data_IF_346973345855
#
_entry.id   IF_346973345855
#
_cell.length_a   1.000
_cell.length_b   1.000
_cell.length_c   1.000
_cell.angle_alpha   90.00
_cell.angle_beta   90.00
_cell.angle_gamma   90.00
#
_symmetry.space_group_name_H-M   'P 1'
#
loop_
_entity.id
_entity.type
_entity.pdbx_description
1 polymer ?
#
# COMPACT_ATOMS: atom_id res chain seq x y z
N UNK A 1 -23.87 13.60 10.84
CA UNK A 1 -23.02 12.29 11.67
C UNK A 1 -22.25 11.64 10.28
N UNK A 2 -22.27 12.04 9.04
CA UNK A 2 -21.37 11.89 7.62
C UNK A 2 -20.24 12.31 7.77
N UNK A 3 -20.09 13.39 9.05
CA UNK A 3 -18.73 14.84 9.05
C UNK A 3 -17.57 13.85 9.54
N UNK A 4 -17.98 12.99 10.88
CA UNK A 4 -16.45 11.49 11.35
C UNK A 4 -16.46 10.61 10.24
N UNK A 5 -17.47 10.39 9.36
CA UNK A 5 -17.08 9.47 8.66
C UNK A 5 -15.84 9.63 7.45
N UNK A 6 -16.54 11.18 6.87
CA UNK A 6 -15.75 12.08 5.81
C UNK A 6 -14.61 12.20 6.10
N UNK A 7 -14.27 12.64 7.54
CA UNK A 7 -13.33 13.18 8.50
C UNK A 7 -11.93 12.13 7.87
N UNK A 8 -12.18 10.56 8.93
CA UNK A 8 -11.75 9.54 8.95
C UNK A 8 -11.26 9.20 7.14
N UNK A 9 -12.06 8.90 6.42
CA UNK A 9 -11.67 8.68 5.06
C UNK A 9 -11.15 9.87 4.38
N UNK A 10 -10.77 10.90 4.64
CA UNK A 10 -10.05 12.35 4.30
C UNK A 10 -9.00 11.98 4.74
N UNK A 11 -8.69 10.89 5.82
CA UNK A 11 -7.07 10.60 6.24
C UNK A 11 -6.46 9.24 5.66
N UNK A 12 -7.49 8.35 5.56
CA UNK A 12 -7.25 7.16 5.36
C UNK A 12 -7.01 7.03 3.89
N UNK A 13 -7.65 7.95 2.99
CA UNK A 13 -7.01 8.22 1.15
C UNK A 13 -5.64 8.61 1.19
N UNK A 14 -5.24 9.41 1.79
CA UNK A 14 -4.13 9.86 1.83
C UNK A 14 -2.79 9.31 2.15
N UNK A 15 -3.33 8.13 3.36
CA UNK A 15 -2.63 7.55 3.57
C UNK A 15 -2.35 6.31 2.71
N UNK A 16 -3.19 5.69 1.96
CA UNK A 16 -3.25 5.13 1.34
C UNK A 16 -2.77 5.49 -0.11
N UNK A 17 -2.53 6.60 -0.29
CA UNK A 17 -2.33 6.90 -1.43
C UNK A 17 -0.48 7.28 -1.48
N UNK A 18 0.04 7.78 -0.23
CA UNK A 18 1.45 7.74 -0.26
C UNK A 18 2.05 6.59 -0.03
N UNK A 19 1.41 5.59 0.89
CA UNK A 19 2.13 4.54 1.04
C UNK A 19 2.36 3.28 -0.71
N UNK A 20 1.07 3.79 -1.27
CA UNK A 20 1.30 2.44 -2.67
C UNK A 20 2.02 3.16 -3.57
N UNK A 21 2.35 4.88 -3.46
CA UNK A 21 3.50 5.74 -4.10
C UNK A 21 4.82 5.38 -3.91
N UNK A 22 4.67 5.10 -2.16
CA UNK A 22 6.07 4.90 -1.73
C UNK A 22 6.56 3.47 -2.53
N UNK A 23 5.63 2.25 -2.26
CA UNK A 23 5.83 0.65 -2.61
C UNK A 23 6.26 0.87 -4.08
N UNK A 24 5.50 1.11 -4.94
CA UNK A 24 5.63 1.54 -6.66
C UNK A 24 7.14 1.87 -6.67
N UNK A 25 7.60 2.83 -6.08
CA UNK A 25 8.74 3.47 -6.08
C UNK A 25 9.94 2.69 -5.83
N UNK A 26 9.81 2.07 -4.52
CA UNK A 26 10.86 1.65 -4.04
C UNK A 26 10.97 -0.10 -4.96
N UNK A 27 10.05 -0.41 -5.33
CA UNK A 27 9.78 -1.70 -5.91
C UNK A 27 10.50 -1.44 -7.40
N UNK A 28 10.33 -0.48 -8.12
CA UNK A 28 10.62 0.05 -9.43
C UNK A 28 12.39 0.50 -9.20
N UNK A 29 12.55 0.96 -8.12
CA UNK A 29 14.31 1.07 -8.15
C UNK A 29 15.03 0.11 -7.65
N UNK A 30 14.65 -1.16 -6.53
CA UNK A 30 15.04 -2.23 -6.90
C UNK A 30 15.39 -2.96 -8.10
N UNK A 31 14.42 -3.09 -9.12
CA UNK A 31 14.00 -3.86 -9.89
C UNK A 31 14.41 -3.23 -10.97
N UNK A 32 15.10 -1.84 -11.04
CA UNK A 32 15.80 -1.44 -11.68
C UNK A 32 17.39 -1.71 -11.80
N UNK A 33 17.74 -1.21 -10.42
CA UNK A 33 18.90 -1.83 -9.87
C UNK A 33 19.26 -3.57 -10.05
N UNK A 34 18.36 -4.18 -10.22
CA UNK A 34 19.01 -5.47 -10.12
C UNK A 34 18.55 -6.61 -11.39
N UNK A 35 17.92 -5.59 -12.21
CA UNK A 35 16.97 -6.76 -13.07
C UNK A 35 18.28 -7.24 -14.42
N UNK A 36 19.00 -6.58 -14.29
CA UNK A 36 20.53 -7.24 -15.16
C UNK A 36 21.20 -8.24 -14.67
N UNK A 37 21.78 -7.46 -13.62
CA UNK A 37 22.46 -8.50 -12.69
C UNK A 37 22.10 -10.17 -12.61
N UNK A 38 20.50 -10.13 -11.81
CA UNK A 38 19.73 -10.96 -11.76
C UNK A 38 19.46 -11.77 -13.12
N UNK A 39 19.77 -11.63 -13.99
CA UNK A 39 19.01 -12.03 -15.39
C UNK A 39 19.99 -12.66 -15.96
N UNK A 40 20.46 -13.85 -15.31
CA UNK A 40 21.88 -14.47 -15.74
C UNK A 40 21.57 -16.13 -15.82
N UNK A 41 19.72 -16.52 -15.91
CA UNK A 41 19.73 -17.67 -16.46
C UNK A 41 19.18 -18.12 -17.74
N UNK A 42 18.73 -19.74 -17.77
CA UNK A 42 18.82 -19.24 -19.26
C UNK A 42 17.67 -18.89 -20.15
N UNK A 43 16.97 -18.75 -19.56
CA UNK A 43 15.06 -17.76 -19.82
C UNK A 43 15.56 -16.76 -19.47
N UNK A 44 15.15 -15.95 -21.20
CA UNK A 44 15.36 -14.18 -20.48
C UNK A 44 14.51 -13.33 -19.90
N UNK A 45 14.08 -14.55 -18.62
CA UNK A 45 12.92 -13.41 -18.21
C UNK A 45 12.97 -14.03 -16.22
N UNK A 46 14.18 -13.71 -15.92
CA UNK A 46 14.53 -14.34 -14.27
C UNK A 46 15.16 -13.16 -14.11
N UNK A 47 14.74 -11.27 -14.53
CA UNK A 47 15.51 -10.00 -14.10
C UNK A 47 14.79 -9.78 -12.77
N UNK A 48 14.01 -10.80 -11.84
CA UNK A 48 13.18 -10.38 -10.67
C UNK A 48 13.91 -10.39 -9.31
N UNK A 49 13.82 -9.40 -8.48
CA UNK A 49 15.10 -9.48 -7.70
C UNK A 49 13.55 -10.53 -6.22
N UNK A 50 12.50 -10.69 -6.31
CA UNK A 50 11.32 -11.32 -5.51
C UNK A 50 11.44 -13.00 -6.38
N UNK A 51 11.82 -14.04 -5.45
CA UNK A 51 11.14 -14.86 -5.79
C UNK A 51 13.22 -15.89 -6.06
N UNK A 52 14.27 -14.61 -6.34
CA UNK A 52 15.10 -15.29 -6.90
C UNK A 52 15.40 -16.63 -5.98
N UNK A 53 16.49 -17.32 -6.86
CA UNK A 53 17.43 -18.94 -6.53
C UNK A 53 18.56 -19.12 -6.89
N UNK A 54 18.52 -19.34 -6.12
CA UNK A 54 20.31 -20.33 -5.58
C UNK A 54 20.46 -21.29 -6.46
N UNK A 55 21.00 -21.61 -7.55
CA UNK A 55 21.26 -22.75 -8.37
C UNK A 55 22.79 -23.02 -8.07
N UNK A 56 23.48 -23.91 -8.11
CA UNK A 56 25.02 -25.05 -8.01
C UNK A 56 26.02 -24.05 -8.55
N UNK A 57 25.78 -22.93 -9.50
CA UNK A 57 26.85 -22.24 -10.23
C UNK A 57 26.76 -20.94 -9.95
N UNK A 58 25.28 -20.29 -10.08
CA UNK A 58 24.68 -19.10 -9.66
C UNK A 58 23.91 -18.26 -8.83
N UNK A 59 23.38 -16.99 -8.35
CA UNK A 59 22.32 -17.03 -8.09
C UNK A 59 21.90 -15.88 -8.98
N UNK A 60 20.16 -16.26 -9.19
CA UNK A 60 19.37 -16.31 -10.68
C UNK A 60 18.14 -15.45 -9.82
N UNK A 61 17.90 -14.51 -10.56
CA UNK A 61 16.44 -14.12 -10.08
C UNK A 61 15.27 -14.58 -10.21
N UNK A 62 14.37 -14.07 -9.86
CA UNK A 62 12.92 -14.70 -9.88
C UNK A 62 12.19 -14.04 -11.68
N UNK A 63 10.80 -15.02 -11.57
CA UNK A 63 9.88 -15.04 -12.68
C UNK A 63 9.97 -13.41 -13.14
N UNK A 64 10.09 -12.31 -14.34
CA UNK A 64 10.21 -11.23 -14.54
C UNK A 64 8.50 -10.43 -14.04
N UNK A 65 7.48 -11.45 -14.21
CA UNK A 65 5.67 -11.25 -13.51
C UNK A 65 5.81 -10.91 -12.43
N UNK A 66 6.30 -11.05 -11.34
CA UNK A 66 6.78 -10.88 -10.07
C UNK A 66 6.92 -9.22 -9.93
N UNK A 67 7.84 -8.95 -10.59
CA UNK A 67 8.35 -7.82 -10.74
C UNK A 67 7.77 -6.70 -11.27
N UNK A 68 7.19 -6.93 -12.26
CA UNK A 68 6.22 -6.18 -12.76
C UNK A 68 4.42 -6.05 -12.04
N UNK A 69 3.98 -6.65 -10.89
CA UNK A 69 2.98 -6.95 -10.57
C UNK A 69 3.53 -6.26 -9.00
N UNK A 70 4.69 -6.11 -8.79
CA UNK A 70 4.97 -5.35 -7.51
C UNK A 70 5.64 -3.90 -8.21
N UNK A 71 5.80 -4.02 -8.94
CA UNK A 71 5.85 -2.23 -9.23
C UNK A 71 4.74 -1.81 -9.99
N UNK A 72 3.80 -2.31 -10.46
CA UNK A 72 2.90 -1.61 -11.38
C UNK A 72 1.40 -2.33 -10.53
N UNK A 73 1.34 -3.20 -9.88
CA UNK A 73 0.04 -3.51 -9.29
C UNK A 73 -1.31 -2.92 -8.25
N UNK A 74 -0.40 -2.16 -7.99
CA UNK A 74 -0.75 -0.73 -6.68
C UNK A 74 -1.19 0.09 -7.90
N UNK A 75 -0.40 0.22 -9.30
CA UNK A 75 -1.42 1.91 -9.91
C UNK A 75 -3.13 1.72 -10.04
N UNK A 76 -3.21 0.63 -10.39
CA UNK A 76 -4.96 0.34 -10.11
C UNK A 76 -5.90 0.82 -8.76
N UNK A 77 -5.57 0.26 -7.48
CA UNK A 77 -6.00 1.08 -6.65
C UNK A 77 -5.43 2.49 -5.94
N UNK A 78 -4.28 2.51 -6.51
CA UNK A 78 -3.79 4.19 -6.29
C UNK A 78 -4.28 4.81 -7.01
N UNK A 79 -5.37 5.00 -8.86
CA UNK A 79 -5.69 5.90 -9.50
C UNK A 79 -7.12 5.88 -8.69
N UNK A 80 -8.21 5.06 -8.36
CA UNK A 80 -9.15 5.48 -7.44
C UNK A 80 -8.91 6.18 -6.18
N UNK A 81 -8.25 5.33 -5.03
CA UNK A 81 -7.70 6.00 -4.07
C UNK A 81 -7.36 7.70 -4.08
N UNK A 82 -6.66 8.18 -5.21
CA UNK A 82 -5.98 9.37 -5.76
C UNK A 82 -7.87 10.49 -5.85
N UNK A 83 -8.47 9.71 -6.82
CA UNK A 83 -9.95 10.38 -7.37
C UNK A 83 -10.82 10.58 -5.73
N UNK A 84 -11.08 9.43 -5.51
CA UNK A 84 -11.33 9.87 -3.82
C UNK A 84 -11.03 10.24 -2.40
N UNK A 85 -9.42 10.29 -3.09
CA UNK A 85 -8.65 11.40 -1.92
C UNK A 85 -9.26 12.52 -2.31
N UNK A 86 -9.07 13.51 -3.39
CA UNK A 86 -9.76 14.65 -3.30
C UNK A 86 -10.60 15.19 -3.29
N UNK A 87 -11.97 13.66 -3.81
CA UNK A 87 -13.11 14.18 -3.39
C UNK A 87 -13.80 14.38 -1.87
N UNK A 88 -12.88 13.57 -0.93
CA UNK A 88 -13.36 13.38 0.54
C UNK A 88 -12.45 14.90 1.13
N UNK A 89 -11.18 14.74 0.88
CA UNK A 89 -10.36 15.90 1.22
C UNK A 89 -10.86 17.67 0.89
N UNK A 90 -11.30 17.85 -0.61
CA UNK A 90 -11.89 19.15 -0.79
C UNK A 90 -13.43 19.03 -0.25
N UNK A 91 -13.94 17.70 0.21
CA UNK A 91 -15.05 17.93 1.19
C UNK A 91 -15.00 18.12 2.69
N UNK A 92 -13.99 17.91 2.80
CA UNK A 92 -13.83 18.52 4.41
C UNK A 92 -13.19 19.84 4.53
N UNK A 93 -12.04 20.10 3.62
CA UNK A 93 -11.77 21.50 3.50
C UNK A 93 -12.14 22.71 2.95
N UNK A 94 -13.04 22.27 2.02
CA UNK A 94 -13.51 23.58 1.15
C UNK A 94 -15.33 23.23 1.56
N UNK A 95 -15.72 22.00 1.77
CA UNK A 95 -17.16 21.92 2.33
C UNK A 95 -17.74 22.22 3.65
N UNK A 96 -17.74 23.31 3.88
CA UNK A 96 -17.97 24.08 5.45
C UNK A 96 -19.29 24.11 4.94
N UNK A 97 -20.46 23.68 5.59
CA UNK A 97 -21.76 24.20 5.59
C UNK A 97 -22.49 25.39 6.53
N UNK A 98 -22.25 26.14 5.66
CA UNK A 98 -22.64 27.15 6.19
C UNK A 98 -23.88 26.94 7.49
N UNK A 99 -24.02 27.17 8.67
CA UNK A 99 -24.75 27.15 9.66
C UNK A 99 -25.80 28.28 8.92
N UNK A 100 -27.17 27.34 8.17
CA UNK A 100 -28.14 28.59 8.23
C UNK A 100 -29.23 28.73 9.52
N UNK A 101 -29.03 29.51 10.48
CA UNK A 101 -30.19 29.77 11.68
C UNK A 101 -31.40 29.67 10.70
N UNK A 102 -32.54 29.19 11.46
CA UNK A 102 -33.60 29.04 10.67
C UNK A 102 -34.55 29.97 11.74
N UNK A 103 -35.56 30.81 11.82
CA UNK A 103 -36.31 30.87 12.49
C UNK A 103 -37.53 30.21 12.63
N UNK A 104 -38.10 29.61 13.46
CA UNK A 104 -39.21 28.90 14.02
C UNK A 104 -39.72 29.19 15.05
N UNK A 105 -41.86 29.35 14.50
CA UNK A 105 -42.17 30.29 15.06
C UNK A 105 -43.08 29.02 15.87
N UNK A 106 -43.11 28.82 16.63
CA UNK A 106 -44.06 27.91 17.62
C UNK A 106 -45.35 28.74 18.42
N UNK A 107 -45.92 28.17 18.26
CA UNK A 107 -47.71 28.61 18.32
C UNK A 107 -47.90 27.95 19.90
N UNK A 108 -47.77 27.99 21.32
CA UNK A 108 -48.41 27.60 22.06
C UNK A 108 -49.82 27.47 22.21
N UNK A 109 -50.29 26.40 23.24
CA UNK A 109 -51.91 26.96 23.13
C UNK A 109 -52.21 28.07 24.06
N UNK A 110 -51.77 28.62 24.35
CA UNK A 110 -52.01 29.48 25.49
C UNK A 110 -52.27 31.02 24.17
N UNK A 111 -51.71 30.73 23.20
CA UNK A 111 -51.97 31.86 22.14
C UNK A 111 -50.21 32.41 21.91
N UNK A 112 -49.67 32.64 22.75
CA UNK A 112 -48.33 33.07 22.59
C UNK A 112 -47.75 32.40 21.99
N UNK A 113 -46.82 33.26 20.89
CA UNK A 113 -45.84 32.39 19.84
C UNK A 113 -44.73 32.91 20.39
N UNK A 114 -43.83 32.02 20.81
CA UNK A 114 -42.36 31.71 20.78
C UNK A 114 -41.93 32.14 19.49
N UNK A 115 -40.98 32.67 19.22
CA UNK A 115 -40.20 32.40 18.06
C UNK A 115 -38.45 31.90 18.61
N UNK A 116 -38.49 30.25 18.60
CA UNK A 116 -37.11 30.09 18.81
C UNK A 116 -36.19 29.85 17.51
N UNK A 117 -35.16 30.49 17.29
CA UNK A 117 -33.74 29.80 16.73
C UNK A 117 -33.66 28.80 16.63
N UNK A 118 -33.91 28.15 15.61
CA UNK A 118 -33.52 26.56 15.36
C UNK A 118 -32.37 27.07 14.59
N UNK A 119 -31.39 26.54 15.48
CA UNK A 119 -29.68 25.99 14.10
C UNK A 119 -30.31 24.54 13.78
N UNK A 120 -30.86 25.01 12.96
CA UNK A 120 -31.10 23.45 11.70
C UNK A 120 -29.48 23.77 11.18
N UNK A 121 -28.84 22.42 11.29
CA UNK A 121 -28.16 21.82 10.41
C UNK A 121 -28.76 21.87 9.42
N UNK A 122 -28.80 22.59 8.55
CA UNK A 122 -29.16 22.49 6.95
C UNK A 122 -27.88 21.37 6.54
N UNK A 123 -27.85 20.46 6.55
CA UNK A 123 -26.80 19.65 5.77
C UNK A 123 -27.15 19.10 4.35
N UNK A 124 -27.79 20.12 3.78
CA UNK A 124 -27.57 20.49 2.35
C UNK A 124 -26.26 19.38 1.31
N UNK A 125 -25.07 19.44 2.34
CA UNK A 125 -24.05 19.03 2.17
C UNK A 125 -23.78 17.15 2.30
N UNK A 126 -24.83 16.51 2.33
CA UNK A 126 -25.05 15.24 2.66
C UNK A 126 -25.04 14.58 1.72
N UNK A 127 -24.12 13.17 1.79
CA UNK A 127 -23.64 12.69 0.80
C UNK A 127 -24.76 11.89 0.29
N UNK A 128 -25.29 11.86 -1.36
CA UNK A 128 -26.40 10.41 -1.28
C UNK A 128 -26.34 9.24 -0.80
N UNK A 129 -26.96 8.90 -0.73
CA UNK A 129 -26.95 7.13 -0.19
C UNK A 129 -26.74 6.58 -1.39
N UNK A 130 -26.73 6.87 -2.53
CA UNK A 130 -26.39 6.34 -3.90
C UNK A 130 -25.09 6.05 -3.57
N UNK A 131 -24.03 7.05 -3.19
CA UNK A 131 -22.45 6.99 -3.33
C UNK A 131 -22.21 5.60 -2.62
N UNK A 132 -22.71 5.58 -1.43
CA UNK A 132 -21.92 4.33 -0.95
C UNK A 132 -21.95 2.70 -1.25
N UNK A 133 -22.73 2.51 -2.24
CA UNK A 133 -22.39 1.21 -2.60
C UNK A 133 -21.72 0.73 -3.24
N UNK A 134 -21.52 2.00 -4.41
CA UNK A 134 -20.10 1.27 -5.93
C UNK A 134 -18.95 1.36 -4.57
N UNK A 135 -18.77 2.69 -3.68
CA UNK A 135 -17.72 3.13 -3.20
C UNK A 135 -16.92 1.86 -2.29
N UNK A 136 -17.88 0.83 -1.55
CA UNK A 136 -18.06 0.08 -1.21
C UNK A 136 -17.83 -0.96 -1.68
N UNK A 137 -18.18 -1.67 -2.98
CA UNK A 137 -17.52 -2.26 -3.75
C UNK A 137 -16.27 -2.66 -4.48
N UNK A 138 -15.72 -0.78 -4.63
CA UNK A 138 -14.14 -0.62 -4.71
C UNK A 138 -13.62 -0.97 -3.58
N UNK A 139 -13.87 0.21 -2.68
CA UNK A 139 -13.35 -0.73 -1.65
C UNK A 139 -12.70 -2.01 -1.07
N UNK A 140 -13.98 -2.90 -1.20
CA UNK A 140 -13.46 -4.08 -1.17
C UNK A 140 -12.52 -5.05 -1.65
N UNK A 141 -12.76 -4.37 -3.14
CA UNK A 141 -11.54 -5.29 -4.41
C UNK A 141 -10.42 -5.26 -4.40
N UNK A 142 -10.00 -3.29 -3.94
CA UNK A 142 -8.74 -2.38 -3.11
C UNK A 142 -8.22 -3.42 -2.43
N UNK A 143 -9.03 -3.75 -1.19
CA UNK A 143 -8.80 -4.38 -0.10
C UNK A 143 -8.11 -5.94 -0.20
N UNK A 144 -9.13 -6.69 -0.83
CA UNK A 144 -8.41 -8.25 -1.78
C UNK A 144 -7.51 -7.83 -2.22
N UNK A 145 -7.22 -7.26 -3.21
CA UNK A 145 -5.77 -6.86 -4.25
C UNK A 145 -4.53 -6.18 -3.89
N UNK A 146 -4.75 -5.02 -2.57
CA UNK A 146 -3.46 -5.08 -1.75
C UNK A 146 -2.95 -6.05 -1.00
N UNK A 147 -4.39 -6.91 -0.48
CA UNK A 147 -4.09 -8.13 0.59
C UNK A 147 -3.32 -9.57 0.07
N UNK A 148 -3.45 -9.25 -1.50
CA UNK A 148 -2.59 -10.43 -2.02
C UNK A 148 -1.64 -9.58 -2.78
N UNK A 149 -1.70 -8.56 -3.19
CA UNK A 149 -0.03 -7.91 -3.50
C UNK A 149 1.04 -7.55 -2.12
N UNK A 150 0.49 -7.71 -0.79
CA UNK A 150 1.08 -7.42 0.35
C UNK A 150 2.05 -8.99 0.53
N UNK A 151 1.00 -9.78 -0.12
CA UNK A 151 1.42 -11.53 0.44
C UNK A 151 2.40 -12.20 -0.44
N UNK A 152 2.14 -11.62 -1.66
CA UNK A 152 3.34 -11.86 -2.53
C UNK A 152 4.61 -11.30 -2.12
N UNK A 153 4.04 -10.03 -1.76
CA UNK A 153 5.82 -9.26 -1.70
C UNK A 153 6.32 -9.98 -0.73
N UNK A 154 5.82 -10.53 0.48
CA UNK A 154 6.01 -10.68 1.53
C UNK A 154 6.70 -12.00 1.46
N UNK A 155 6.20 -12.85 1.00
CA UNK A 155 6.52 -14.25 0.63
C UNK A 155 7.88 -14.15 -0.29
N UNK A 156 7.96 -13.04 -1.73
CA UNK A 156 8.99 -13.13 -2.40
C UNK A 156 10.32 -12.71 -1.72
N UNK A 157 10.35 -12.09 -0.99
CA UNK A 157 11.16 -10.89 -0.27
C UNK A 157 11.81 -11.94 0.72
N UNK A 158 11.05 -12.74 1.58
CA UNK A 158 11.49 -14.26 2.17
C UNK A 158 12.03 -15.38 1.99
N UNK A 159 11.45 -15.31 0.26
CA UNK A 159 12.24 -16.67 -0.53
C UNK A 159 13.75 -16.09 -1.19
N UNK A 160 14.00 -14.95 -1.57
CA UNK A 160 14.89 -14.41 -1.99
C UNK A 160 15.93 -14.21 -0.60
N UNK A 161 15.56 -13.85 0.50
CA UNK A 161 16.36 -13.77 2.00
C UNK A 161 17.29 -15.23 1.98
N UNK A 162 15.99 -16.41 2.39
CA UNK A 162 16.42 -17.54 2.22
C UNK A 162 17.65 -18.49 1.36
N UNK A 163 17.21 -17.49 -0.29
CA UNK A 163 17.92 -18.33 -1.27
C UNK A 163 19.52 -17.92 -1.02
N UNK A 164 19.46 -16.23 -1.07
CA UNK A 164 20.36 -15.85 -0.68
C UNK A 164 21.74 -15.91 0.56
N UNK A 165 21.08 -16.23 1.30
CA UNK A 165 21.91 -16.99 2.75
C UNK A 165 22.41 -18.35 2.15
N UNK A 166 21.77 -19.12 1.08
CA UNK A 166 22.57 -20.25 0.68
C UNK A 166 23.51 -20.08 -0.17
N UNK A 167 23.57 -19.00 -1.12
CA UNK A 167 24.05 -18.30 -2.17
C UNK A 167 25.43 -18.18 -1.18
N UNK A 168 25.15 -17.28 0.07
CA UNK A 168 26.07 -16.55 0.65
C UNK A 168 27.41 -17.56 1.01
N UNK A 169 26.89 -18.85 1.67
CA UNK A 169 27.30 -19.90 2.57
C UNK A 169 28.55 -20.36 1.41
N UNK A 170 27.95 -20.58 0.08
CA UNK A 170 28.95 -21.61 -0.73
C UNK A 170 29.79 -20.48 -1.05
N UNK A 171 29.62 -19.13 -1.41
CA UNK A 171 30.80 -18.40 -1.91
C UNK A 171 32.02 -17.97 -0.46
N UNK A 172 31.49 -18.28 0.90
CA UNK A 172 32.29 -17.89 2.40
C UNK A 172 32.80 -19.13 2.62
N UNK A 173 32.76 -20.22 1.44
CA UNK A 173 32.73 -21.79 1.83
C UNK A 173 32.83 -22.13 3.31
N UNK A 174 31.45 -21.22 3.74
CA UNK A 174 31.42 -21.13 5.51
C UNK A 174 31.12 -22.68 6.07
N UNK A 175 31.77 -23.11 7.44
CA UNK A 175 31.85 -24.31 7.23
C UNK A 175 31.61 -24.02 9.29
N UNK A 176 30.93 -25.38 9.93
CA UNK A 176 31.29 -25.17 11.26
C UNK A 176 29.77 -24.05 11.74
N UNK A 177 30.45 -23.02 12.18
CA UNK A 177 29.98 -22.94 13.39
C UNK A 177 28.69 -21.45 12.77
N UNK A 178 29.93 -21.06 11.54
CA UNK A 178 29.56 -19.64 11.11
C UNK A 178 28.11 -20.11 9.71
N UNK A 179 27.48 -21.42 9.58
CA UNK A 179 26.38 -21.72 9.18
C UNK A 179 25.16 -21.26 9.92
N UNK A 180 24.90 -21.69 11.09
CA UNK A 180 23.95 -21.48 12.29
C UNK A 180 23.77 -20.00 12.02
N UNK A 181 25.49 -19.20 12.01
CA UNK A 181 24.85 -17.78 12.10
C UNK A 181 24.46 -17.36 11.00
N UNK A 182 24.85 -17.51 10.07
CA UNK A 182 23.86 -17.25 8.65
C UNK A 182 22.84 -17.47 8.39
N UNK A 183 22.34 -19.15 8.63
CA UNK A 183 21.05 -19.52 8.51
C UNK A 183 20.13 -19.25 9.05
N UNK A 184 20.78 -18.44 10.66
CA UNK A 184 19.49 -18.53 11.74
C UNK A 184 19.87 -16.78 12.65
N UNK A 185 20.79 -16.54 12.55
CA UNK A 185 20.95 -15.05 13.22
C UNK A 185 20.82 -14.20 12.64
N UNK A 186 21.40 -14.44 11.23
CA UNK A 186 21.56 -12.88 10.75
C UNK A 186 20.41 -12.87 9.97
N UNK A 187 20.09 -11.29 10.10
CA UNK A 187 18.87 -10.66 9.69
C UNK A 187 18.59 -10.46 8.25
N UNK A 188 17.59 -10.41 7.77
CA UNK A 188 17.05 -10.77 6.04
C UNK A 188 17.90 -9.02 5.86
N UNK A 189 17.60 -7.84 6.18
CA UNK A 189 18.44 -6.73 6.26
C UNK A 189 19.76 -6.88 6.01
N UNK A 190 20.70 -7.53 6.77
CA UNK A 190 22.36 -7.82 6.39
C UNK A 190 22.70 -8.55 5.51
N UNK A 191 21.77 -9.65 5.05
CA UNK A 191 21.56 -10.42 4.01
C UNK A 191 21.63 -9.59 2.77
N UNK A 192 20.82 -8.48 2.72
CA UNK A 192 20.59 -7.73 1.29
C UNK A 192 21.73 -6.60 1.32
N UNK A 193 21.80 -6.39 2.55
CA UNK A 193 23.61 -5.32 2.73
C UNK A 193 24.89 -6.27 2.26
N UNK A 194 24.79 -7.75 2.21
CA UNK A 194 25.69 -8.18 1.60
C UNK A 194 25.05 -8.53 0.18
N UNK A 195 24.06 -9.04 -0.30
CA UNK A 195 23.78 -9.15 -1.85
C UNK A 195 24.22 -7.74 -2.35
N UNK A 196 24.82 -6.48 -2.12
CA UNK A 196 24.38 -5.07 -2.64
C UNK A 196 26.11 -4.87 -2.83
N UNK A 197 27.10 -5.49 -1.57
CA UNK A 197 28.20 -5.73 -1.93
C UNK A 197 29.06 -6.93 -2.59
N UNK A 198 28.53 -7.68 -2.32
CA UNK A 198 29.54 -9.28 -2.29
C UNK A 198 29.19 -10.01 -4.30
N UNK A 199 27.67 -9.42 -4.78
CA UNK A 199 27.07 -9.89 -5.80
C UNK A 199 27.89 -9.52 -6.94
N UNK A 200 28.62 -9.75 -7.53
CA UNK A 200 29.09 -9.55 -8.94
C UNK A 200 28.62 -9.02 -10.02
N UNK A 201 28.59 -7.99 -10.51
CA UNK A 201 27.84 -7.28 -11.44
C UNK A 201 29.11 -7.74 -12.61
N UNK A 202 28.14 -8.88 -13.65
CA UNK A 202 29.12 -9.33 -15.44
C UNK A 202 29.72 -8.75 -15.44
N UNK A 203 29.03 -7.31 -15.51
CA UNK A 203 29.89 -6.26 -16.63
C UNK A 203 30.33 -5.44 -15.45
N UNK A 204 31.90 -5.10 -15.76
CA UNK A 204 32.44 -4.14 -15.15
C UNK A 204 32.12 -2.64 -14.78
N UNK A 205 31.84 -2.05 -16.17
CA UNK A 205 31.07 -0.63 -16.59
C UNK A 205 29.64 -0.13 -15.34
N UNK A 206 28.60 -1.49 -15.34
CA UNK A 206 27.57 -1.17 -15.04
C UNK A 206 27.62 -1.11 -13.20
N UNK A 207 29.18 -1.09 -12.37
CA UNK A 207 29.29 -0.52 -10.98
C UNK A 207 29.34 1.03 -11.03
N UNK A 208 29.52 1.56 -12.67
CA UNK A 208 29.50 3.15 -12.11
C UNK A 208 28.03 3.79 -11.57
N UNK A 209 27.20 2.99 -11.79
CA UNK A 209 25.75 3.47 -11.33
C UNK A 209 25.49 3.53 -10.06
N UNK A 210 26.50 3.57 -8.83
CA UNK A 210 25.67 3.85 -7.36
C UNK A 210 25.85 2.48 -6.51
N UNK A 211 26.20 2.12 -5.77
CA UNK A 211 25.33 0.90 -4.76
C UNK A 211 23.99 1.67 -4.46
N UNK A 212 23.37 0.99 -4.16
CA UNK A 212 21.98 1.48 -3.44
C UNK A 212 21.96 0.27 -2.25
N UNK A 213 20.91 1.24 -1.07
CA UNK A 213 20.86 0.49 0.52
C UNK A 213 19.54 -0.86 -0.16
N UNK A 214 19.37 -1.60 -0.98
CA UNK A 214 18.52 -2.60 -1.24
C UNK A 214 17.65 -3.24 0.12
N UNK A 215 18.06 -3.09 1.20
CA UNK A 215 17.40 -3.52 2.63
C UNK A 215 16.26 -2.60 2.50
N UNK A 216 17.03 -1.36 3.18
CA UNK A 216 15.62 0.12 2.95
C UNK A 216 14.92 0.25 2.35
N UNK A 217 15.05 -0.34 0.96
CA UNK A 217 13.90 -0.28 -0.47
C UNK A 217 13.03 -1.86 0.17
N UNK A 218 13.40 -2.43 -0.04
CA UNK A 218 12.78 -3.30 0.66
C UNK A 218 11.76 -3.57 2.18
N UNK A 219 11.96 -3.43 3.31
CA UNK A 219 11.40 -2.76 4.23
C UNK A 219 10.07 -1.64 3.87
N UNK A 220 11.14 -0.46 3.59
CA UNK A 220 9.80 0.53 3.12
C UNK A 220 8.50 -0.11 2.41
N UNK A 221 8.90 -0.97 1.35
CA UNK A 221 8.00 -1.32 -0.15
C UNK A 221 7.08 -2.57 1.17
N UNK A 222 7.70 -3.17 2.01
CA UNK A 222 6.97 -4.31 2.79
C UNK A 222 6.24 -3.56 3.73
N UNK A 223 6.65 -2.69 4.53
CA UNK A 223 5.83 -1.80 5.42
C UNK A 223 4.75 -1.06 5.36
N UNK A 224 4.96 -0.47 3.67
CA UNK A 224 4.07 0.71 3.26
C UNK A 224 2.78 -0.06 2.61
N UNK A 225 3.19 -1.50 2.40
CA UNK A 225 2.33 -2.59 1.29
C UNK A 225 1.26 -2.61 2.67
N UNK A 226 1.79 -3.50 4.30
CA UNK A 226 1.08 -3.57 5.15
C UNK A 226 0.48 -2.19 5.62
N UNK A 227 0.68 -1.45 5.89
CA UNK A 227 -0.27 0.18 5.76
C UNK A 227 -1.14 0.24 5.44
N UNK A 228 -0.91 0.05 3.78
CA UNK A 228 -1.88 0.35 2.69
C UNK A 228 -3.05 -0.74 3.24
N UNK A 229 -2.70 -1.92 3.29
CA UNK A 229 -3.73 -2.96 3.56
C UNK A 229 -4.84 -2.71 4.86
N UNK A 230 -3.76 -1.95 5.86
CA UNK A 230 -4.92 -1.99 6.74
C UNK A 230 -5.72 -0.37 6.86
N UNK A 231 -5.28 0.20 5.95
CA UNK A 231 -6.36 1.38 5.92
C UNK A 231 -6.87 0.79 4.60
N UNK A 232 -7.34 0.40 4.05
CA UNK A 232 -7.98 0.25 3.18
C UNK A 232 -9.17 -0.96 3.74
N UNK A 233 -8.73 -1.82 4.65
CA UNK A 233 -9.50 -2.97 5.56
C UNK A 233 -10.49 -1.66 6.47
N UNK A 234 -9.53 -0.30 6.85
CA UNK A 234 -10.44 0.48 7.35
C UNK A 234 -11.32 1.47 6.39
N UNK A 235 -11.19 1.82 5.52
CA UNK A 235 -11.72 2.50 4.11
C UNK A 235 -13.17 1.61 4.19
N UNK A 236 -13.13 0.03 4.01
CA UNK A 236 -13.88 -0.69 3.48
C UNK A 236 -15.21 -0.96 4.64
N UNK A 237 -14.38 -0.87 6.21
CA UNK A 237 -15.40 -0.98 7.17
C UNK A 237 -16.42 0.03 7.19
N UNK A 238 -15.71 1.19 7.18
CA UNK A 238 -16.35 2.56 7.28
C UNK A 238 -17.71 2.34 5.95
N UNK A 239 -16.96 2.13 5.11
CA UNK A 239 -18.00 2.42 3.84
C UNK A 239 -19.17 1.31 3.96
N UNK A 240 -18.77 0.13 4.54
CA UNK A 240 -19.94 -1.05 5.04
C UNK A 240 -20.90 -0.21 5.91
N UNK A 241 -20.16 0.42 7.06
CA UNK A 241 -21.08 0.86 7.78
C UNK A 241 -21.94 2.20 7.48
N UNK A 242 -21.75 2.72 7.26
CA UNK A 242 -22.10 3.88 6.38
C UNK A 242 -23.32 3.72 4.89
N UNK A 243 -23.23 2.15 4.56
CA UNK A 243 -23.66 1.68 2.86
C UNK A 243 -25.11 1.33 4.14
N UNK A 244 -25.04 0.27 5.03
CA UNK A 244 -25.95 0.05 6.42
C UNK A 244 -27.27 1.30 6.86
N UNK A 245 -26.48 2.27 7.02
CA UNK A 245 -27.02 3.18 7.82
C UNK A 245 -27.80 4.09 6.41
N UNK A 246 -27.18 4.23 5.39
CA UNK A 246 -28.45 4.74 4.44
C UNK A 246 -29.29 4.11 3.71
N UNK A 247 -29.08 2.76 3.80
CA UNK A 247 -30.31 1.85 3.47
C UNK A 247 -31.89 2.25 3.36
N UNK A 248 -32.08 2.62 4.58
CA UNK A 248 -33.32 2.97 4.83
C UNK A 248 -33.88 4.25 3.85
N UNK A 249 -32.85 5.86 3.64
CA UNK A 249 -33.24 6.64 2.63
C UNK A 249 -32.88 6.00 1.24
N UNK A 250 -32.68 4.68 0.63
CA UNK A 250 -32.65 4.11 -0.65
C UNK A 250 -34.05 3.52 -1.55
N UNK A 251 -34.61 3.12 0.36
CA UNK A 251 -35.91 2.31 -0.08
C UNK A 251 -37.40 3.34 -0.19
#
# INVERSE_FOLDING_TARGET
MSYKAERALSFFYPLVVASSVVCCITSAVLWSHWRYVLNACPETNCGCFLHARSTYTSFEGGHIAYCHYSTYGLLLPLFFSIILCIYHVYRVCLGTAKTKSGVATIRQRSGDVVVVTTESEVTDNDISPYYWLPVTVIASLSFVYTLIYASIFTDGFEITCKQYRETLLKEIQGVGNIVPVIKSRLSCSAIFDFMDYLVESISYERRKYGRINSSVCFYMCLICAWIAVIAWFSICLINIIQTRRTKPARI
#
